data_IF_065724471408
#
_entry.id   IF_065724471408
#
_cell.length_a   1.000
_cell.length_b   1.000
_cell.length_c   1.000
_cell.angle_alpha   90.00
_cell.angle_beta   90.00
_cell.angle_gamma   90.00
#
_symmetry.space_group_name_H-M   'P 1'
#
loop_
_entity.id
_entity.type
_entity.pdbx_description
1 polymer ?
#
# COMPACT_ATOMS: atom_id res chain seq x y z
N UNK A 1 61.19 -59.66 13.52
CA UNK A 1 60.63 -59.35 11.50
C UNK A 1 58.77 -59.63 12.47
N UNK A 2 58.55 -60.51 12.45
CA UNK A 2 56.63 -60.74 12.89
C UNK A 2 56.02 -59.88 13.87
N UNK A 3 56.92 -60.03 15.21
CA UNK A 3 56.57 -58.95 15.82
C UNK A 3 55.79 -57.16 15.30
N UNK A 4 57.00 -57.04 14.60
CA UNK A 4 56.67 -55.58 14.18
C UNK A 4 55.98 -55.60 13.11
N UNK A 5 55.76 -56.41 12.06
CA UNK A 5 54.43 -56.45 11.19
C UNK A 5 53.15 -56.66 11.86
N UNK A 6 53.14 -57.90 12.82
CA UNK A 6 51.58 -57.67 13.28
C UNK A 6 51.51 -56.24 14.36
N UNK A 7 52.38 -55.39 14.64
CA UNK A 7 52.08 -53.75 15.20
C UNK A 7 51.88 -53.42 14.19
N UNK A 8 52.52 -53.32 13.12
CA UNK A 8 52.01 -51.73 12.63
C UNK A 8 50.83 -52.35 11.78
N UNK A 9 50.08 -53.96 11.30
CA UNK A 9 48.71 -54.18 11.31
C UNK A 9 47.93 -53.94 12.29
N UNK A 10 47.93 -53.84 13.41
CA UNK A 10 47.26 -53.55 14.65
C UNK A 10 47.15 -52.02 14.29
N UNK A 11 47.73 -51.17 14.25
CA UNK A 11 48.15 -49.53 14.15
C UNK A 11 47.17 -48.99 13.09
N UNK A 12 47.69 -49.54 11.93
CA UNK A 12 46.44 -49.72 10.68
C UNK A 12 45.24 -50.04 10.91
N UNK A 13 45.17 -50.91 11.48
CA UNK A 13 43.38 -51.63 12.25
C UNK A 13 42.88 -50.64 13.06
N UNK A 14 43.20 -49.79 14.06
CA UNK A 14 43.09 -48.61 14.75
C UNK A 14 42.65 -47.35 14.08
N UNK A 15 43.51 -47.11 12.99
CA UNK A 15 43.54 -45.91 11.87
C UNK A 15 42.86 -46.09 11.26
N UNK A 16 42.34 -47.02 10.76
CA UNK A 16 41.13 -47.49 10.07
C UNK A 16 39.46 -47.35 10.24
N UNK A 17 39.49 -48.10 11.58
CA UNK A 17 38.36 -47.68 12.40
C UNK A 17 37.72 -46.44 12.93
N UNK A 18 38.98 -45.84 13.57
CA UNK A 18 39.08 -44.32 13.52
C UNK A 18 38.30 -43.47 12.70
N UNK A 19 39.19 -43.62 11.33
CA UNK A 19 38.80 -42.75 10.45
C UNK A 19 36.99 -43.14 9.87
N UNK A 20 36.80 -44.47 9.86
CA UNK A 20 35.23 -45.08 9.58
C UNK A 20 34.27 -44.51 10.78
N UNK A 21 34.65 -44.69 12.00
CA UNK A 21 33.70 -43.41 12.86
C UNK A 21 33.88 -42.09 12.62
N UNK A 22 34.87 -41.18 11.79
CA UNK A 22 35.06 -39.88 11.62
C UNK A 22 34.02 -39.74 10.24
N UNK A 23 33.91 -40.97 9.64
CA UNK A 23 33.34 -40.79 8.39
C UNK A 23 31.61 -40.64 8.49
N UNK A 24 31.25 -41.65 9.37
CA UNK A 24 29.79 -41.78 9.60
C UNK A 24 29.34 -40.85 10.26
N UNK A 25 30.34 -39.99 11.25
CA UNK A 25 29.76 -39.15 12.11
C UNK A 25 29.70 -37.80 11.17
N UNK A 26 30.73 -38.10 9.92
CA UNK A 26 30.44 -36.15 9.19
C UNK A 26 28.98 -36.63 8.14
N UNK A 27 29.11 -37.73 7.83
CA UNK A 27 27.45 -38.52 7.03
C UNK A 27 26.38 -38.27 8.08
N UNK A 28 26.31 -38.24 9.04
CA UNK A 28 25.06 -38.08 10.37
C UNK A 28 25.08 -36.67 9.99
N UNK A 29 26.44 -35.53 10.04
CA UNK A 29 25.96 -34.61 10.63
C UNK A 29 25.46 -33.73 9.10
N UNK A 30 25.71 -34.24 7.76
CA UNK A 30 25.63 -34.03 6.45
C UNK A 30 23.95 -34.04 6.41
N UNK A 31 23.83 -35.69 6.76
CA UNK A 31 22.54 -35.72 6.60
C UNK A 31 20.99 -34.85 7.39
N UNK A 32 21.29 -34.82 9.01
CA UNK A 32 21.25 -33.57 9.62
C UNK A 32 20.93 -32.05 9.09
N UNK A 33 21.99 -32.17 8.49
CA UNK A 33 22.39 -30.50 8.15
C UNK A 33 21.33 -30.00 6.66
N UNK A 34 21.32 -31.36 5.91
CA UNK A 34 20.34 -31.65 4.53
C UNK A 34 18.36 -30.99 5.00
N UNK A 35 18.39 -31.96 6.07
CA UNK A 35 16.86 -32.35 6.67
C UNK A 35 16.95 -31.10 7.38
N UNK A 36 17.57 -29.80 8.39
CA UNK A 36 17.11 -29.14 8.91
C UNK A 36 16.96 -27.86 7.84
N UNK A 37 17.84 -27.63 6.34
CA UNK A 37 18.11 -26.89 5.16
C UNK A 37 16.32 -27.75 4.68
N UNK A 38 16.01 -28.50 3.94
CA UNK A 38 14.85 -28.56 3.78
C UNK A 38 13.73 -28.16 4.64
N UNK A 39 13.67 -28.05 5.75
CA UNK A 39 12.65 -27.38 7.07
C UNK A 39 12.52 -26.49 6.75
N UNK A 40 13.98 -25.07 6.71
CA UNK A 40 13.72 -23.88 6.72
C UNK A 40 13.55 -23.79 5.10
N UNK A 41 13.48 -24.19 4.26
CA UNK A 41 13.27 -23.92 2.90
C UNK A 41 11.80 -23.78 2.46
N UNK A 42 11.41 -25.15 3.34
CA UNK A 42 9.55 -25.32 3.29
C UNK A 42 9.10 -24.05 4.14
N UNK A 43 9.56 -23.63 5.07
CA UNK A 43 8.99 -22.98 5.84
C UNK A 43 8.50 -21.55 4.66
N UNK A 44 9.60 -21.28 4.22
CA UNK A 44 10.21 -19.83 3.99
C UNK A 44 9.58 -20.22 2.18
N UNK A 45 9.10 -21.16 1.60
CA UNK A 45 7.81 -21.53 0.61
C UNK A 45 6.80 -20.93 0.82
N UNK A 46 6.61 -21.40 2.65
CA UNK A 46 5.12 -21.51 2.88
C UNK A 46 4.34 -19.99 3.42
N UNK A 47 5.55 -19.10 4.00
CA UNK A 47 5.78 -17.78 4.26
C UNK A 47 5.57 -17.33 3.08
N UNK A 48 6.37 -17.09 1.56
CA UNK A 48 6.28 -16.28 0.56
C UNK A 48 4.31 -16.67 -0.18
N UNK A 49 3.95 -18.07 -0.18
CA UNK A 49 2.74 -17.97 -0.67
C UNK A 49 1.58 -17.86 0.28
N UNK A 50 2.18 -17.50 1.72
CA UNK A 50 0.91 -16.78 2.56
C UNK A 50 0.97 -15.74 2.46
N UNK A 51 1.87 -15.17 1.90
CA UNK A 51 2.41 -13.43 1.40
C UNK A 51 1.75 -13.25 0.31
N UNK A 52 1.95 -13.88 -0.54
CA UNK A 52 1.46 -13.72 -2.13
C UNK A 52 -0.22 -13.90 -1.74
N UNK A 53 -0.77 -14.75 -1.21
CA UNK A 53 -2.47 -15.10 -1.35
C UNK A 53 -2.79 -13.79 -0.78
N UNK A 54 -2.38 -13.26 0.58
CA UNK A 54 -2.81 -11.90 1.13
C UNK A 54 -3.02 -10.64 0.13
N UNK A 55 -2.12 -10.70 -0.45
CA UNK A 55 -1.64 -9.83 -1.55
C UNK A 55 -2.67 -9.79 -2.35
N UNK A 56 -2.48 -10.40 -3.03
CA UNK A 56 -3.64 -11.23 -4.03
C UNK A 56 -5.54 -11.22 -3.47
N UNK A 57 -5.33 -11.10 -2.37
CA UNK A 57 -7.17 -10.78 -2.02
C UNK A 57 -6.85 -9.06 -1.78
N UNK A 58 -6.11 -8.53 -1.37
CA UNK A 58 -6.12 -7.36 -1.06
C UNK A 58 -6.31 -6.28 -2.84
N UNK A 59 -5.64 -6.88 -4.04
CA UNK A 59 -5.86 -6.78 -5.04
C UNK A 59 -7.13 -7.13 -5.53
N UNK A 60 -7.72 -7.99 -5.43
CA UNK A 60 -9.33 -8.54 -5.94
C UNK A 60 -9.92 -7.78 -4.98
N UNK A 61 -10.05 -7.49 -3.32
CA UNK A 61 -10.94 -6.34 -2.44
C UNK A 61 -10.96 -5.05 -3.55
N UNK A 62 -9.64 -4.24 -3.68
CA UNK A 62 -9.63 -3.11 -4.52
C UNK A 62 -10.11 -3.18 -6.08
N UNK A 63 -9.87 -4.20 -6.75
CA UNK A 63 -10.60 -4.48 -8.08
C UNK A 63 -11.98 -4.61 -7.62
N UNK A 64 -12.68 -5.32 -6.73
CA UNK A 64 -14.38 -5.20 -6.31
C UNK A 64 -14.57 -4.02 -5.67
N UNK A 65 -13.90 -3.22 -5.30
CA UNK A 65 -14.45 -2.06 -4.50
C UNK A 65 -14.42 -0.56 -5.72
N UNK A 66 -13.18 -0.88 -6.48
CA UNK A 66 -13.45 -0.16 -7.80
C UNK A 66 -14.34 -0.18 -8.98
N UNK A 67 -14.62 -1.47 -9.08
CA UNK A 67 -16.24 -2.15 -10.10
C UNK A 67 -17.47 -1.56 -9.12
N UNK A 68 -17.64 -1.56 -7.90
CA UNK A 68 -18.67 -1.22 -7.36
C UNK A 68 -19.15 0.07 -7.31
N UNK A 69 -17.62 1.24 -6.75
CA UNK A 69 -17.77 2.77 -6.69
C UNK A 69 -18.01 2.85 -8.57
N UNK A 70 -17.43 2.49 -9.69
CA UNK A 70 -17.67 2.69 -10.92
C UNK A 70 -19.31 2.15 -10.87
N UNK A 71 -19.46 1.59 -11.17
CA UNK A 71 -21.03 1.00 -11.39
C UNK A 71 -22.16 1.86 -10.74
N UNK A 72 -22.03 2.53 -9.21
CA UNK A 72 -22.50 3.71 -8.19
C UNK A 72 -22.84 4.52 -9.09
N UNK A 73 -21.29 4.70 -9.66
CA UNK A 73 -20.96 6.30 -9.94
C UNK A 73 -21.57 6.45 -11.65
N UNK A 74 -22.11 5.70 -12.49
CA UNK A 74 -22.95 5.80 -13.12
C UNK A 74 -24.44 6.64 -13.74
N UNK A 75 -24.69 7.29 -12.16
CA UNK A 75 -25.75 7.70 -12.05
C UNK A 75 -25.34 8.73 -11.22
N UNK A 76 -24.06 8.96 -10.50
CA UNK A 76 -23.85 10.00 -9.62
C UNK A 76 -22.73 10.83 -9.84
N UNK A 77 -22.56 11.89 -10.20
CA UNK A 77 -21.42 12.64 -9.80
C UNK A 77 -20.72 12.53 -8.96
N UNK A 78 -19.24 12.39 -9.02
CA UNK A 78 -17.99 12.38 -7.93
C UNK A 78 -17.96 13.29 -6.85
N UNK A 79 -18.46 14.61 -6.92
CA UNK A 79 -19.44 15.66 -5.42
C UNK A 79 -20.22 15.07 -5.15
N UNK A 80 -21.39 14.44 -5.81
CA UNK A 80 -22.60 14.01 -5.21
C UNK A 80 -21.82 12.81 -4.01
N UNK A 81 -21.26 11.64 -4.93
CA UNK A 81 -20.93 10.79 -4.16
C UNK A 81 -19.93 10.82 -2.90
N UNK A 82 -18.91 11.84 -2.66
CA UNK A 82 -18.26 12.78 -1.86
C UNK A 82 -19.29 13.27 -0.71
N UNK A 83 -20.01 14.13 -1.29
CA UNK A 83 -20.83 14.71 -0.58
C UNK A 83 -21.73 13.52 0.72
N UNK A 84 -22.22 12.60 0.09
CA UNK A 84 -23.20 11.79 0.47
C UNK A 84 -22.28 10.95 1.46
N UNK A 85 -20.85 10.53 0.99
CA UNK A 85 -19.87 9.60 2.17
C UNK A 85 -19.57 10.59 3.37
N UNK A 86 -19.02 11.75 3.10
CA UNK A 86 -18.99 12.72 3.87
C UNK A 86 -20.02 12.62 5.13
N UNK A 87 -21.46 12.77 4.96
CA UNK A 87 -22.43 12.97 5.45
C UNK A 87 -23.20 11.45 6.13
N UNK A 88 -23.07 10.86 5.57
CA UNK A 88 -23.36 9.39 6.24
C UNK A 88 -22.08 8.15 7.44
N UNK A 89 -20.97 8.91 6.92
CA UNK A 89 -19.98 8.09 7.88
C UNK A 89 -18.81 9.37 8.90
N UNK A 90 -18.52 10.82 8.35
CA UNK A 90 -18.26 11.56 9.02
C UNK A 90 -19.19 12.66 10.07
N UNK A 91 -20.12 13.10 9.20
CA UNK A 91 -21.30 13.93 10.35
C UNK A 91 -21.46 13.29 11.18
N UNK A 92 -21.49 11.91 11.73
CA UNK A 92 -22.08 11.62 12.82
C UNK A 92 -20.82 11.90 13.85
N UNK A 93 -19.48 11.56 13.65
CA UNK A 93 -18.31 11.95 14.39
C UNK A 93 -18.11 13.06 14.26
N UNK A 94 -18.00 14.06 13.59
CA UNK A 94 -17.73 15.16 13.54
C UNK A 94 -18.93 16.29 13.07
N UNK A 95 -19.99 16.44 13.97
CA UNK A 95 -21.19 16.83 14.02
C UNK A 95 -20.79 18.63 13.42
N UNK A 96 -19.93 19.10 14.27
CA UNK A 96 -19.34 20.85 14.22
C UNK A 96 -18.93 21.06 12.92
N UNK A 97 -18.14 19.63 12.13
CA UNK A 97 -17.42 20.08 10.59
C UNK A 97 -17.75 20.81 9.98
N UNK A 98 -17.22 21.80 9.25
CA UNK A 98 -17.82 22.60 7.61
C UNK A 98 -17.86 21.99 6.66
N UNK A 99 -18.88 21.12 6.01
CA UNK A 99 -18.66 20.31 4.87
C UNK A 99 -19.53 20.76 3.11
N UNK A 100 -19.29 21.92 2.93
CA UNK A 100 -19.85 22.67 2.07
C UNK A 100 -19.16 22.77 1.01
N UNK A 101 -20.44 22.41 -0.68
CA UNK A 101 -19.95 23.10 -1.83
C UNK A 101 -19.62 24.51 -1.86
N UNK A 102 -18.43 25.03 -2.55
CA UNK A 102 -18.28 26.14 -2.31
C UNK A 102 -18.59 26.96 -3.64
N UNK A 103 -20.04 28.05 -3.02
CA UNK A 103 -20.78 28.63 -3.86
C UNK A 103 -20.05 30.12 -4.06
N UNK A 104 -18.78 30.59 -3.31
CA UNK A 104 -18.36 31.43 -3.98
C UNK A 104 -17.36 31.84 -4.77
N UNK A 105 -17.39 32.40 -6.46
CA UNK A 105 -16.63 32.58 -7.03
C UNK A 105 -16.15 34.12 -7.03
N UNK A 106 -16.16 34.59 -6.80
CA UNK A 106 -15.91 36.04 -5.85
C UNK A 106 -14.80 36.41 -6.99
N UNK A 107 -13.47 35.98 -5.99
CA UNK A 107 -12.43 35.84 -7.04
C UNK A 107 -11.79 35.19 -8.06
N UNK A 108 -13.11 34.55 -8.55
CA UNK A 108 -12.34 33.80 -10.12
C UNK A 108 -11.83 32.07 -9.20
N UNK A 109 -11.85 32.23 -8.00
CA UNK A 109 -11.44 30.75 -8.09
C UNK A 109 -13.09 29.98 -7.26
N UNK A 110 -13.00 28.71 -7.71
CA UNK A 110 -14.25 27.71 -7.35
C UNK A 110 -13.46 26.46 -6.98
N UNK A 111 -13.17 26.13 -5.68
CA UNK A 111 -13.57 24.89 -5.44
C UNK A 111 -14.32 23.67 -5.36
N UNK A 112 -14.43 22.15 -4.96
CA UNK A 112 -15.90 21.90 -5.36
C UNK A 112 -16.36 21.81 -3.84
N UNK A 113 -15.54 21.18 -2.92
CA UNK A 113 -16.00 21.58 -1.16
C UNK A 113 -14.98 21.95 -0.92
N UNK A 114 -15.50 22.78 0.46
CA UNK A 114 -14.66 23.21 1.46
C UNK A 114 -14.88 22.41 3.07
N UNK A 115 -14.09 22.03 2.91
CA UNK A 115 -13.77 21.66 4.57
C UNK A 115 -13.57 22.07 5.92
N UNK A 116 -13.69 22.41 6.89
CA UNK A 116 -13.41 23.39 8.16
C UNK A 116 -14.18 22.55 9.61
N UNK A 117 -13.18 22.61 10.39
CA UNK A 117 -13.05 21.88 11.30
C UNK A 117 -12.89 23.43 12.65
N UNK A 118 -13.02 22.67 14.03
CA UNK A 118 -12.42 23.48 14.63
C UNK A 118 -13.16 23.39 16.35
N UNK A 119 -12.42 23.58 17.20
CA UNK A 119 -12.42 23.16 18.54
C UNK A 119 -12.91 24.66 19.60
N UNK A 120 -13.49 24.48 20.45
CA UNK A 120 -13.66 26.28 21.37
C UNK A 120 -13.67 27.30 20.34
N UNK A 121 -14.46 27.31 19.00
CA UNK A 121 -14.22 28.58 18.67
C UNK A 121 -12.84 28.49 17.28
N UNK A 122 -11.82 28.11 17.97
CA UNK A 122 -10.53 28.20 16.85
C UNK A 122 -10.39 27.13 15.94
N UNK A 123 -10.63 27.43 14.70
CA UNK A 123 -10.05 26.30 13.59
C UNK A 123 -9.27 25.71 13.42
N UNK A 124 -9.03 24.23 13.33
CA UNK A 124 -7.82 23.98 13.47
C UNK A 124 -7.26 23.23 12.58
N UNK A 125 -8.31 22.81 11.11
CA UNK A 125 -8.00 22.32 10.10
C UNK A 125 -8.61 23.01 9.07
N UNK A 126 -8.87 23.46 7.70
CA UNK A 126 -8.82 23.50 6.55
C UNK A 126 -8.49 23.15 5.58
N UNK A 127 -9.48 22.39 5.04
CA UNK A 127 -8.83 21.55 3.69
C UNK A 127 -10.11 22.10 2.06
N UNK A 128 -9.63 22.43 0.98
CA UNK A 128 -10.32 22.48 -0.10
C UNK A 128 -10.23 21.31 -0.81
N UNK A 129 -11.24 20.56 -1.89
CA UNK A 129 -11.56 19.73 -2.39
C UNK A 129 -12.39 20.38 -3.60
N UNK A 130 -11.02 19.25 -5.14
CA UNK A 130 -11.26 19.25 -6.01
C UNK A 130 -11.78 18.51 -6.60
N UNK A 131 -12.47 17.97 -7.36
CA UNK A 131 -12.88 16.29 -7.54
C UNK A 131 -12.47 16.34 -8.84
N UNK A 132 -12.20 15.71 -9.98
CA UNK A 132 -11.50 14.75 -11.54
C UNK A 132 -12.59 13.89 -11.65
N UNK A 133 -13.65 13.55 -12.43
CA UNK A 133 -13.74 12.58 -13.23
C UNK A 133 -13.25 12.21 -14.56
N UNK A 134 -13.15 11.19 -15.23
CA UNK A 134 -12.83 10.66 -16.59
C UNK A 134 -13.99 11.29 -17.25
N UNK A 135 -14.92 11.48 -16.63
CA UNK A 135 -16.19 12.07 -17.85
C UNK A 135 -16.13 13.14 -17.89
N UNK A 136 -15.37 14.04 -17.38
CA UNK A 136 -15.01 15.45 -17.46
C UNK A 136 -13.97 16.02 -18.38
N UNK A 137 -13.40 15.29 -18.91
CA UNK A 137 -12.47 15.11 -19.97
C UNK A 137 -13.16 15.37 -21.45
N UNK A 138 -12.80 16.41 -22.06
CA UNK A 138 -13.00 16.74 -23.85
C UNK A 138 -11.45 15.83 -24.09
N UNK A 139 -11.75 16.08 -25.18
CA UNK A 139 -10.78 15.00 -26.34
C UNK A 139 -9.10 14.79 -25.98
N UNK A 140 -8.71 15.91 -24.83
CA UNK A 140 -7.83 15.65 -24.53
C UNK A 140 -7.72 15.13 -23.01
N UNK A 141 -6.73 13.84 -22.34
CA UNK A 141 -6.38 13.08 -21.69
C UNK A 141 -6.03 14.13 -20.86
N UNK A 142 -6.24 14.69 -19.53
CA UNK A 142 -5.82 15.26 -18.67
C UNK A 142 -4.80 14.42 -17.45
N UNK A 143 -3.96 14.83 -16.98
CA UNK A 143 -3.30 14.56 -16.00
C UNK A 143 -3.22 14.68 -14.68
N UNK A 144 -3.20 13.99 -13.42
CA UNK A 144 -3.39 14.81 -11.79
C UNK A 144 -2.55 15.93 -12.12
N UNK A 145 -1.42 16.21 -12.26
CA UNK A 145 -0.29 17.33 -12.23
C UNK A 145 -0.88 18.16 -12.73
N UNK A 146 -1.88 18.57 -13.65
CA UNK A 146 -2.10 19.50 -15.13
C UNK A 146 -3.21 20.51 -13.65
N UNK A 147 -3.50 19.72 -13.07
CA UNK A 147 -4.68 20.15 -11.83
C UNK A 147 -4.07 20.90 -10.72
N UNK A 148 -2.31 20.01 -10.26
CA UNK A 148 -1.68 20.54 -9.34
C UNK A 148 -1.53 21.99 -8.79
N UNK A 149 -0.80 22.72 -10.03
CA UNK A 149 -0.83 24.38 -9.51
C UNK A 149 -1.57 25.46 -9.66
N UNK A 150 -2.89 24.69 -9.96
CA UNK A 150 -4.29 25.51 -9.71
C UNK A 150 -4.58 25.42 -8.72
N UNK A 151 -5.18 24.13 -8.22
CA UNK A 151 -5.34 23.88 -6.96
C UNK A 151 -4.46 24.61 -5.86
N UNK A 152 -3.22 24.68 -5.48
CA UNK A 152 -2.54 25.01 -5.11
C UNK A 152 -2.74 26.88 -4.88
N UNK A 153 -2.50 27.34 -6.00
CA UNK A 153 -3.39 28.81 -5.66
C UNK A 153 -4.78 29.02 -5.05
N UNK A 154 -5.39 28.00 -5.83
CA UNK A 154 -7.06 28.58 -5.14
C UNK A 154 -7.24 28.39 -3.63
N UNK A 155 -6.22 27.01 -2.99
CA UNK A 155 -6.25 27.09 -1.92
C UNK A 155 -5.88 28.23 -1.00
N UNK A 156 -4.79 28.63 -1.64
CA UNK A 156 -4.42 30.13 -1.20
C UNK A 156 -5.04 31.33 -1.04
N UNK A 157 -6.03 31.24 -2.19
CA UNK A 157 -6.70 32.59 -2.04
C UNK A 157 -8.16 31.81 -0.83
N UNK A 158 -9.00 30.84 -0.72
CA UNK A 158 -9.91 30.49 0.04
C UNK A 158 -9.24 30.27 1.47
N UNK A 159 -7.75 30.32 1.92
CA UNK A 159 -7.10 30.76 3.11
C UNK A 159 -7.44 29.17 3.62
N UNK A 160 -7.47 27.86 2.79
CA UNK A 160 -7.10 26.70 3.17
C UNK A 160 -6.21 26.08 3.70
N UNK A 161 -5.81 25.74 4.56
CA UNK A 161 -4.31 25.16 5.09
C UNK A 161 -4.08 23.94 4.12
N UNK A 162 -5.06 23.04 3.77
CA UNK A 162 -4.49 21.89 2.07
C UNK A 162 -5.72 22.19 1.41
N UNK A 163 -5.17 21.15 0.33
CA UNK A 163 -5.93 21.03 -0.25
C UNK A 163 -5.94 20.04 -1.30
N UNK A 164 -6.75 19.26 -1.51
CA UNK A 164 -7.13 17.42 -1.95
C UNK A 164 -7.58 17.37 -3.32
N UNK A 165 -7.24 16.76 -4.26
CA UNK A 165 -7.61 16.27 -5.54
C UNK A 165 -7.85 15.28 -5.68
N UNK A 166 -9.49 15.18 -5.66
CA UNK A 166 -10.16 13.61 -5.16
C UNK A 166 -10.42 13.47 -7.15
N UNK A 167 -9.39 12.19 -7.42
CA UNK A 167 -9.73 12.18 -8.85
C UNK A 167 -9.85 10.62 -9.29
N UNK A 168 -10.14 10.08 -10.13
CA UNK A 168 -10.81 9.40 -11.19
C UNK A 168 -9.51 8.94 -12.43
N UNK A 169 -9.23 10.28 -12.54
CA UNK A 169 -7.93 10.23 -13.62
C UNK A 169 -7.32 9.37 -13.72
N UNK A 170 -6.09 8.94 -14.49
CA UNK A 170 -5.04 8.03 -14.74
C UNK A 170 -4.91 6.28 -13.94
N UNK A 171 -6.05 5.54 -14.03
CA UNK A 171 -6.20 4.81 -13.66
C UNK A 171 -5.49 3.59 -13.35
N UNK A 172 -4.57 3.85 -14.65
CA UNK A 172 -3.08 2.90 -14.89
C UNK A 172 -2.25 3.50 -13.76
N UNK A 173 -2.12 4.59 -13.24
CA UNK A 173 -1.16 5.23 -12.09
C UNK A 173 -0.91 3.96 -10.98
N UNK A 174 -0.03 3.13 -10.82
CA UNK A 174 0.51 2.67 -9.93
C UNK A 174 0.44 4.00 -8.69
N UNK A 175 1.05 4.67 -9.00
CA UNK A 175 1.61 5.65 -7.56
C UNK A 175 -0.02 6.50 -7.32
N UNK A 176 -0.94 6.42 -8.07
CA UNK A 176 -1.90 7.21 -7.65
C UNK A 176 -3.10 5.95 -6.72
N UNK A 177 -2.88 4.79 -7.52
CA UNK A 177 -3.89 3.44 -7.15
C UNK A 177 -3.37 3.13 -5.78
N UNK A 178 -2.09 3.49 -4.64
CA UNK A 178 -1.58 3.68 -3.31
C UNK A 178 -2.36 3.65 -2.54
N UNK A 179 -3.44 5.11 -3.02
CA UNK A 179 -4.05 5.50 -1.81
C UNK A 179 -3.61 7.67 -1.84
N UNK A 180 -3.73 7.85 -0.71
CA UNK A 180 -3.49 9.11 -0.49
C UNK A 180 -1.86 9.59 -1.03
N UNK A 181 -1.45 10.45 -2.02
CA UNK A 181 -0.54 10.64 -2.41
C UNK A 181 -0.07 12.31 -1.87
N UNK A 182 1.01 11.87 -1.54
CA UNK A 182 1.33 13.79 -0.89
C UNK A 182 2.46 14.27 -1.79
N UNK A 183 1.52 15.78 -2.58
CA UNK A 183 2.39 16.06 -3.85
C UNK A 183 2.93 17.22 -3.21
N UNK A 184 3.18 17.92 -2.07
CA UNK A 184 3.50 19.00 -1.38
C UNK A 184 4.98 19.46 -1.66
N UNK A 185 5.24 20.57 -2.55
CA UNK A 185 6.76 20.68 -2.81
C UNK A 185 7.15 21.96 -1.52
#
# INVERSE_FOLDING_TARGET
LQIALLKKQREAQDIIQQKEQQIQRLQNNAELERSQAQIRENELIKRHQQELQAKQEMVEYYKDLKTRMSTKMVGETLEIHCSTLFNQMLRPVMPNAYFEKDNDASDGTKGDFIFRDSEDGTEYISIMFEMKNEMDTTATKHKNEDFLKKLDEDRRKKNCEFAVLVSLLEPESELYNGGIVDMSH
#
